data_IF_777405468412
#
_entry.id   IF_777405468412
#
_cell.length_a   1.000
_cell.length_b   1.000
_cell.length_c   1.000
_cell.angle_alpha   90.00
_cell.angle_beta   90.00
_cell.angle_gamma   90.00
#
_symmetry.space_group_name_H-M   'P 1'
#
loop_
_entity.id
_entity.type
_entity.pdbx_description
1 polymer ?
#
# COMPACT_ATOMS: atom_id res chain seq x y z
N UNK A 1 0.89 0.07 10.99
CA UNK A 1 2.13 0.30 9.79
C UNK A 1 2.22 1.31 9.22
N UNK A 2 0.96 1.84 8.62
CA UNK A 2 1.31 3.58 7.84
C UNK A 2 1.92 4.56 9.32
N UNK A 3 1.31 4.31 10.06
CA UNK A 3 1.57 5.08 10.87
C UNK A 3 3.38 5.10 12.13
N UNK A 4 3.22 3.92 11.75
CA UNK A 4 4.65 3.47 12.22
C UNK A 4 5.67 4.04 11.23
N UNK A 5 5.72 3.99 9.72
CA UNK A 5 6.28 3.32 8.84
C UNK A 5 6.48 5.32 8.78
N UNK A 6 5.63 6.25 8.97
CA UNK A 6 5.60 7.65 9.00
C UNK A 6 6.29 8.15 10.12
N UNK A 7 5.96 7.71 11.93
CA UNK A 7 6.92 8.11 12.65
C UNK A 7 8.37 7.55 12.57
N UNK A 8 8.66 6.71 11.80
CA UNK A 8 10.31 6.11 11.90
C UNK A 8 10.80 6.65 10.60
N UNK A 9 10.24 7.11 10.20
CA UNK A 9 10.70 8.15 8.76
C UNK A 9 11.13 6.54 7.67
N UNK A 10 10.61 5.96 7.75
CA UNK A 10 10.64 4.68 6.63
C UNK A 10 9.88 4.92 5.02
N UNK A 11 10.77 5.17 4.01
CA UNK A 11 10.08 5.50 2.81
C UNK A 11 8.95 4.78 2.21
N UNK A 12 8.55 5.58 1.28
CA UNK A 12 7.52 5.24 0.21
C UNK A 12 7.61 3.99 -0.12
N UNK A 13 8.99 3.79 -0.79
CA UNK A 13 9.20 2.85 -1.50
C UNK A 13 9.32 1.17 -0.41
N UNK A 14 9.99 1.63 0.49
CA UNK A 14 9.58 0.52 1.44
C UNK A 14 7.98 0.37 2.27
N UNK A 15 7.37 1.03 2.47
CA UNK A 15 5.86 1.33 2.97
C UNK A 15 4.94 0.36 1.63
N UNK A 16 5.36 0.64 0.73
CA UNK A 16 4.54 0.16 -0.84
C UNK A 16 4.79 -1.61 -0.57
N UNK A 17 6.00 -1.21 -0.83
CA UNK A 17 6.66 -2.52 -0.83
C UNK A 17 6.40 -3.62 0.55
N UNK A 18 6.48 -3.52 1.59
CA UNK A 18 6.09 -4.13 2.96
C UNK A 18 4.63 -4.70 2.35
N UNK A 19 3.97 -3.69 2.08
CA UNK A 19 2.34 -4.22 1.77
C UNK A 19 1.94 -5.38 0.45
N UNK A 20 3.07 -5.32 -0.29
CA UNK A 20 2.96 -5.76 -1.41
C UNK A 20 3.32 -7.28 -0.65
N UNK A 21 4.68 -8.01 -0.12
CA UNK A 21 5.21 -8.33 0.57
C UNK A 21 4.11 -9.27 1.30
N UNK A 22 3.51 -8.59 2.57
CA UNK A 22 2.19 -8.76 3.17
C UNK A 22 0.63 -9.61 2.25
N UNK A 23 0.37 -8.77 1.45
CA UNK A 23 -0.53 -9.52 0.31
C UNK A 23 0.10 -10.77 -0.24
N UNK A 24 1.45 -10.85 -0.63
CA UNK A 24 1.99 -11.91 -1.44
C UNK A 24 1.47 -13.08 -0.30
N UNK A 25 1.93 -13.30 1.08
CA UNK A 25 2.43 -13.83 2.45
C UNK A 25 1.16 -14.10 2.59
N UNK A 26 -0.07 -13.29 2.97
CA UNK A 26 -1.38 -13.88 2.93
C UNK A 26 -1.89 -14.41 2.06
N UNK A 27 -1.36 -14.43 0.71
CA UNK A 27 -2.10 -15.02 -0.26
C UNK A 27 -1.09 -16.79 -0.17
N UNK A 28 0.11 -17.02 -0.17
CA UNK A 28 0.68 -18.15 -0.17
C UNK A 28 -0.15 -19.07 1.23
N UNK A 29 -0.40 -18.23 2.32
CA UNK A 29 -0.74 -18.87 3.43
C UNK A 29 -2.39 -19.68 3.46
N UNK A 30 -3.09 -18.52 2.62
CA UNK A 30 -4.16 -19.42 1.81
C UNK A 30 -4.34 -20.11 0.53
N UNK A 31 -3.30 -20.23 -0.12
CA UNK A 31 -3.47 -21.37 -1.12
C UNK A 31 -2.65 -22.71 -0.39
N UNK A 32 -1.74 -22.69 0.35
CA UNK A 32 -0.94 -23.81 1.29
C UNK A 32 -1.12 -23.70 2.93
N UNK A 33 -2.65 -24.27 3.39
CA UNK A 33 -3.01 -24.58 4.66
C UNK A 33 -1.71 -25.36 5.38
N UNK A 34 -1.27 -26.23 4.50
CA UNK A 34 -0.53 -27.19 5.19
C UNK A 34 0.74 -26.63 5.68
N UNK A 35 1.46 -25.73 4.84
CA UNK A 35 2.28 -25.15 5.39
C UNK A 35 2.86 -24.56 6.80
N UNK A 36 1.59 -24.53 7.46
CA UNK A 36 1.64 -24.02 8.53
C UNK A 36 2.61 -25.00 9.31
N UNK A 37 3.68 -24.99 9.61
CA UNK A 37 4.71 -26.26 10.10
C UNK A 37 4.62 -25.53 11.69
N UNK A 38 4.08 -26.54 12.45
CA UNK A 38 4.58 -26.96 13.83
C UNK A 38 3.80 -25.76 14.64
N UNK A 39 4.26 -24.42 14.91
CA UNK A 39 4.77 -22.76 15.13
C UNK A 39 3.96 -22.07 14.89
N UNK A 40 3.35 -22.62 13.72
CA UNK A 40 2.21 -21.07 12.92
C UNK A 40 0.80 -21.15 12.73
N UNK A 41 0.41 -22.52 13.79
CA UNK A 41 -0.67 -22.90 14.25
C UNK A 41 -1.85 -21.45 14.44
N UNK A 42 -1.38 -20.52 14.93
CA UNK A 42 -2.22 -19.10 15.06
C UNK A 42 -2.68 -18.21 14.53
N UNK A 43 -2.61 -18.06 13.12
CA UNK A 43 -3.00 -17.29 11.99
C UNK A 43 -4.82 -17.87 11.58
N UNK A 44 -5.38 -19.22 11.68
CA UNK A 44 -6.54 -19.28 11.47
C UNK A 44 -6.91 -20.48 12.01
N UNK A 45 -6.30 -20.86 13.33
CA UNK A 45 -6.71 -21.74 14.25
C UNK A 45 -7.02 -21.36 15.89
N UNK A 46 -6.75 -19.90 15.85
CA UNK A 46 -6.98 -19.15 17.60
C UNK A 46 -7.89 -18.40 17.32
N UNK A 47 -8.36 -17.79 18.83
CA UNK A 47 -9.62 -16.58 18.68
C UNK A 47 -9.16 -16.01 18.26
N UNK A 48 -10.14 -14.70 17.56
CA UNK A 48 -9.72 -13.86 17.06
C UNK A 48 -8.66 -12.58 17.35
N UNK A 49 -8.71 -12.65 18.48
CA UNK A 49 -7.68 -11.93 19.23
C UNK A 49 -6.12 -12.48 18.90
N UNK A 50 -6.13 -13.60 18.51
CA UNK A 50 -4.47 -14.41 17.88
C UNK A 50 -4.31 -14.15 16.85
N UNK A 51 -5.71 -14.02 16.03
CA UNK A 51 -5.68 -13.98 14.37
C UNK A 51 -5.08 -12.44 14.57
N UNK A 52 -5.44 -11.39 15.07
CA UNK A 52 -5.40 -10.10 14.75
C UNK A 52 -4.17 -9.64 15.33
N UNK A 53 -3.15 -10.46 16.40
CA UNK A 53 -1.86 -10.05 16.89
C UNK A 53 -1.68 -10.76 15.88
N UNK A 54 -1.39 -12.15 15.53
CA UNK A 54 -0.26 -12.49 14.02
C UNK A 54 -0.07 -11.69 13.27
N UNK A 55 -1.43 -11.40 12.68
CA UNK A 55 -1.48 -10.27 11.28
C UNK A 55 -0.73 -8.67 11.70
N UNK A 56 -0.48 -8.28 13.19
CA UNK A 56 -0.15 -7.71 13.15
C UNK A 56 1.70 -7.57 13.48
N UNK A 57 1.99 -8.92 13.57
CA UNK A 57 3.41 -9.22 14.08
C UNK A 57 4.20 -9.49 12.15
N UNK A 58 3.26 -9.88 11.61
CA UNK A 58 3.72 -10.25 10.13
C UNK A 58 3.44 -8.81 9.44
N UNK A 59 2.79 -7.54 9.46
CA UNK A 59 2.78 -6.96 8.98
C UNK A 59 3.85 -5.96 9.48
N UNK A 60 4.52 -6.05 10.31
CA UNK A 60 5.33 -5.19 11.31
C UNK A 60 6.66 -5.96 10.44
N UNK A 61 6.67 -6.88 10.70
CA UNK A 61 7.97 -7.57 9.98
C UNK A 61 7.95 -7.24 8.61
N UNK A 62 7.01 -7.46 7.48
CA UNK A 62 6.87 -7.05 6.08
C UNK A 62 7.76 -6.08 6.37
N UNK A 63 7.44 -4.91 6.99
CA UNK A 63 7.54 -3.50 7.04
C UNK A 63 9.48 -3.48 7.31
N UNK A 64 9.87 -4.18 8.55
CA UNK A 64 11.14 -4.11 8.46
C UNK A 64 11.64 -5.24 7.89
N UNK A 65 11.71 -6.00 6.95
CA UNK A 65 12.10 -6.72 5.88
C UNK A 65 12.17 -5.57 4.64
N UNK A 66 10.86 -4.99 3.89
CA UNK A 66 11.25 -3.87 3.05
C UNK A 66 12.14 -2.94 3.37
N UNK A 67 12.19 -2.30 4.55
CA UNK A 67 12.57 -0.98 5.01
C UNK A 67 14.76 -1.61 5.14
N UNK A 68 14.62 -2.65 5.38
CA UNK A 68 16.13 -3.17 5.36
C UNK A 68 16.73 -3.64 3.96
N UNK A 69 15.86 -3.82 2.94
CA UNK A 69 16.01 -3.97 1.49
C UNK A 69 15.99 -2.62 0.52
N UNK A 70 15.08 -1.97 1.09
CA UNK A 70 14.82 -0.59 0.60
C UNK A 70 15.59 0.68 0.90
N UNK A 71 16.01 0.93 1.46
CA UNK A 71 16.25 2.01 2.32
C UNK A 71 17.81 2.23 2.95
N UNK A 72 18.63 3.53 2.77
CA UNK A 72 20.30 3.68 3.33
C UNK A 72 19.71 3.56 4.42
N UNK A 73 19.16 3.86 5.61
CA UNK A 73 18.84 3.92 6.60
C UNK A 73 17.31 3.33 6.73
N UNK A 74 17.60 2.11 7.69
CA UNK A 74 16.31 1.44 8.08
C UNK A 74 16.33 1.46 9.46
N UNK A 75 15.00 1.56 10.31
CA UNK A 75 15.31 1.72 12.28
C UNK A 75 15.44 -0.03 12.09
N UNK A 76 15.74 0.02 13.36
CA UNK A 76 16.14 -1.17 14.54
C UNK A 76 14.63 -1.92 14.71
N UNK A 77 14.54 -3.01 14.38
CA UNK A 77 13.28 -3.70 14.91
C UNK A 77 12.01 -3.10 15.98
N UNK A 78 13.53 -3.20 16.82
CA UNK A 78 12.78 -2.65 18.26
C UNK A 78 12.45 -1.44 18.32
N UNK A 79 12.59 -0.40 17.26
CA UNK A 79 11.80 0.83 17.26
C UNK A 79 10.64 1.13 16.81
N UNK A 80 11.01 0.44 15.65
CA UNK A 80 9.38 -0.36 14.79
C UNK A 80 8.45 -0.56 15.47
N UNK A 81 8.64 -1.71 16.61
CA UNK A 81 7.97 -2.42 17.48
C UNK A 81 7.60 -1.43 18.36
N UNK A 82 8.08 -0.38 19.01
CA UNK A 82 7.81 0.91 20.29
C UNK A 82 6.51 1.58 19.74
N UNK A 83 7.07 2.01 18.01
CA UNK A 83 5.73 2.98 17.63
C UNK A 83 4.68 2.11 17.42
N UNK A 84 4.47 1.42 16.74
CA UNK A 84 3.58 0.08 16.42
C UNK A 84 2.79 -0.34 17.40
N UNK A 85 3.24 -0.24 18.83
CA UNK A 85 2.93 -0.54 20.43
C UNK A 85 2.03 0.79 20.59
N UNK A 86 2.97 1.96 20.53
CA UNK A 86 2.09 3.39 21.05
C UNK A 86 1.18 3.76 20.20
N UNK A 87 1.16 3.00 18.83
CA UNK A 87 -0.09 3.12 17.71
C UNK A 87 -1.43 2.65 18.13
N UNK A 88 -0.95 0.97 19.05
CA UNK A 88 -2.24 0.56 18.99
C UNK A 88 -2.73 1.00 20.33
N UNK A 89 -2.20 1.55 21.39
CA UNK A 89 -2.37 2.32 23.02
C UNK A 89 -3.05 3.25 22.34
N UNK A 90 -2.84 4.51 21.66
CA UNK A 90 -3.42 5.48 20.78
C UNK A 90 -5.12 5.31 20.41
N UNK A 91 -5.16 3.56 20.21
CA UNK A 91 -6.36 3.20 19.53
C UNK A 91 -7.59 2.23 20.71
N UNK A 92 -6.77 2.53 21.68
CA UNK A 92 -7.35 1.97 23.04
C UNK A 92 -7.71 0.14 22.81
N UNK A 93 -5.87 -0.29 21.76
CA UNK A 93 -6.39 -1.16 21.84
C UNK A 93 -5.30 -2.35 22.48
N UNK A 94 -5.17 -2.11 23.95
CA UNK A 94 -4.10 -2.55 25.57
C UNK A 94 -3.98 -3.94 25.17
N UNK A 95 -5.03 -4.88 24.79
CA UNK A 95 -4.63 -6.37 24.87
C UNK A 95 -3.83 -6.63 24.24
N UNK A 96 -4.08 -6.26 22.28
CA UNK A 96 -3.07 -6.22 21.16
C UNK A 96 -1.70 -5.60 21.73
N UNK A 97 -1.89 -4.55 22.11
CA UNK A 97 -0.87 -3.95 22.50
C UNK A 97 0.58 -4.26 23.46
N UNK A 98 -0.62 -5.32 24.80
CA UNK A 98 0.63 -6.04 25.35
C UNK A 98 0.48 -7.12 24.93
N UNK A 99 0.20 -8.34 24.01
CA UNK A 99 0.50 -9.35 23.46
C UNK A 99 1.95 -8.98 22.81
N UNK A 100 1.55 -7.75 21.76
CA UNK A 100 2.83 -7.57 21.14
C UNK A 100 4.58 -7.19 21.86
N UNK A 101 4.40 -6.74 22.85
CA UNK A 101 5.78 -6.32 23.70
C UNK A 101 6.74 -7.66 23.66
N UNK A 102 6.79 -8.94 23.70
CA UNK A 102 7.18 -10.46 23.52
C UNK A 102 7.94 -10.68 22.20
N UNK A 103 7.18 -9.78 21.56
CA UNK A 103 7.29 -10.57 19.70
C UNK A 103 8.75 -10.43 19.46
N UNK A 104 9.30 -11.16 18.91
CA UNK A 104 10.84 -11.54 17.93
C UNK A 104 10.54 -11.73 17.18
N UNK A 105 11.44 -11.08 16.31
CA UNK A 105 10.97 -10.96 14.49
C UNK A 105 10.93 -12.58 13.85
N UNK A 106 12.25 -12.83 14.68
CA UNK A 106 13.33 -14.17 14.02
C UNK A 106 11.81 -15.43 13.32
N UNK A 107 11.19 -15.61 14.13
CA UNK A 107 10.49 -16.30 13.43
C UNK A 107 9.39 -16.37 12.00
N UNK A 108 9.00 -14.94 12.25
CA UNK A 108 8.40 -14.36 10.90
C UNK A 108 9.15 -14.05 9.77
N UNK A 109 10.71 -13.23 9.53
CA UNK A 109 11.19 -13.30 8.60
C UNK A 109 11.73 -14.95 8.08
N UNK A 110 12.04 -15.51 9.16
CA UNK A 110 12.30 -17.43 8.38
C UNK A 110 10.77 -17.34 7.73
N UNK A 111 9.41 -17.36 8.43
CA UNK A 111 8.46 -17.46 7.80
C UNK A 111 8.30 -16.90 6.30
N UNK A 112 8.38 -15.63 6.00
CA UNK A 112 8.51 -14.83 5.08
C UNK A 112 9.74 -15.11 3.79
N UNK A 113 10.50 -15.52 4.23
CA UNK A 113 11.84 -16.03 3.22
C UNK A 113 11.27 -17.18 2.98
N UNK A 114 10.67 -18.03 4.04
CA UNK A 114 10.36 -19.62 3.41
C UNK A 114 9.40 -19.37 2.39
N UNK A 115 8.39 -18.72 2.39
CA UNK A 115 6.62 -18.46 1.66
C UNK A 115 7.24 -17.78 0.22
N UNK A 116 8.25 -16.95 0.04
CA UNK A 116 8.08 -16.23 -0.80
C UNK A 116 9.61 -16.40 -1.63
N UNK A 117 10.40 -18.09 -0.90
CA UNK A 117 11.50 -18.46 -1.43
C UNK A 117 12.47 -17.81 -1.52
N UNK A 118 12.67 -16.72 -0.49
CA UNK A 118 13.21 -15.71 -0.91
C UNK A 118 13.86 -14.71 -1.97
N UNK A 119 12.51 -14.64 -2.78
CA UNK A 119 12.35 -13.69 -4.08
C UNK A 119 11.84 -12.52 -3.41
N UNK A 120 12.52 -11.66 -2.68
CA UNK A 120 12.49 -10.37 -2.22
C UNK A 120 12.63 -9.37 -3.37
N UNK A 121 12.94 -9.47 -4.49
CA UNK A 121 13.44 -8.63 -5.57
C UNK A 121 12.20 -8.62 -6.14
N UNK A 122 11.08 -9.03 -6.58
CA UNK A 122 9.90 -8.97 -6.69
C UNK A 122 8.87 -7.29 -7.01
N UNK A 123 9.06 -6.80 -7.91
CA UNK A 123 9.05 -5.35 -7.94
C UNK A 123 7.67 -4.93 -7.61
N UNK A 124 7.60 -4.38 -6.39
CA UNK A 124 5.93 -3.58 -6.23
C UNK A 124 5.83 -2.05 -7.66
N UNK A 125 4.07 -1.99 -7.28
CA UNK A 125 3.95 -1.12 -7.92
C UNK A 125 4.37 0.08 -7.91
N UNK A 126 4.89 0.62 -7.17
CA UNK A 126 5.74 1.80 -6.88
C UNK A 126 7.22 2.29 -7.73
N UNK A 127 7.93 0.89 -7.72
CA UNK A 127 8.67 0.78 -8.86
C UNK A 127 8.10 0.83 -10.29
N UNK A 128 7.35 0.09 -10.68
CA UNK A 128 6.73 0.37 -11.77
C UNK A 128 6.06 1.93 -11.99
N UNK A 129 5.53 2.21 -11.58
CA UNK A 129 5.51 3.88 -11.26
C UNK A 129 6.69 4.74 -11.52
N UNK A 130 7.84 4.75 -10.54
CA UNK A 130 8.85 5.45 -10.70
C UNK A 130 8.94 5.72 -12.56
N UNK A 131 9.44 4.15 -13.16
CA UNK A 131 9.81 3.92 -14.08
C UNK A 131 8.96 4.86 -14.74
N UNK A 132 7.62 4.64 -14.95
CA UNK A 132 6.51 5.30 -15.97
C UNK A 132 6.47 6.81 -16.03
N UNK A 133 6.66 7.13 -15.01
CA UNK A 133 6.46 8.77 -14.60
C UNK A 133 7.41 9.15 -15.59
N UNK A 134 9.06 8.72 -15.36
CA UNK A 134 9.97 9.36 -15.71
C UNK A 134 9.95 9.24 -17.76
N UNK A 135 9.45 7.69 -17.84
CA UNK A 135 8.88 7.63 -19.21
C UNK A 135 7.81 8.85 -19.81
N UNK A 136 7.21 9.41 -18.55
CA UNK A 136 6.03 10.21 -19.10
C UNK A 136 6.56 11.15 -18.99
N UNK A 137 8.01 12.19 -18.64
CA UNK A 137 8.25 13.29 -18.08
C UNK A 137 7.71 13.78 -17.24
N UNK A 138 7.17 12.93 -16.43
CA UNK A 138 6.57 13.45 -14.77
C UNK A 138 7.76 13.54 -13.75
N UNK A 139 8.22 14.75 -13.40
CA UNK A 139 9.36 15.48 -12.95
C UNK A 139 8.68 14.92 -11.34
N UNK A 140 9.91 14.56 -10.11
CA UNK A 140 9.60 13.78 -8.86
C UNK A 140 8.72 14.59 -7.86
N UNK A 141 9.32 15.93 -7.95
CA UNK A 141 8.57 17.08 -7.02
C UNK A 141 7.00 17.63 -7.78
N UNK A 142 7.03 17.51 -9.11
CA UNK A 142 5.36 17.71 -9.66
C UNK A 142 4.38 17.29 -8.66
N UNK A 143 3.31 18.17 -8.68
CA UNK A 143 1.74 17.48 -8.42
C UNK A 143 1.44 16.48 -8.82
N UNK A 144 1.83 16.02 -10.04
CA UNK A 144 1.30 14.65 -10.90
C UNK A 144 2.26 13.61 -9.97
N UNK A 145 3.19 13.67 -9.91
CA UNK A 145 3.97 12.80 -9.57
C UNK A 145 3.16 12.65 -7.53
N UNK A 146 3.33 13.49 -7.00
CA UNK A 146 2.74 13.02 -5.80
C UNK A 146 1.43 12.57 -5.67
N UNK A 147 0.38 12.70 -6.74
CA UNK A 147 -0.79 12.32 -6.74
C UNK A 147 -0.55 11.01 -6.94
N UNK A 148 -0.03 10.64 -7.85
CA UNK A 148 0.24 8.80 -8.36
C UNK A 148 0.98 8.11 -6.91
N UNK A 149 1.92 8.96 -6.81
CA UNK A 149 2.16 8.36 -5.25
C UNK A 149 1.10 8.42 -3.76
N UNK A 150 -0.11 9.11 -3.77
CA UNK A 150 -1.10 9.53 -3.10
C UNK A 150 -1.80 8.31 -3.78
N UNK A 151 -2.20 7.72 -4.87
CA UNK A 151 -2.88 6.67 -5.27
C UNK A 151 -2.52 5.90 -5.08
N UNK A 152 -1.46 5.42 -5.12
CA UNK A 152 -0.49 4.24 -4.45
C UNK A 152 -0.58 3.66 -3.34
N UNK A 153 -0.76 4.54 -2.28
CA UNK A 153 -1.33 4.42 -1.10
C UNK A 153 -2.01 4.28 -0.82
N UNK A 154 -3.58 4.59 -1.81
CA UNK A 154 -4.65 4.58 -1.77
C UNK A 154 -5.14 3.14 -2.11
N UNK A 155 -4.34 2.77 -3.03
CA UNK A 155 -4.43 1.23 -3.44
C UNK A 155 -4.04 0.06 -2.33
N UNK A 156 -2.76 0.50 -1.78
CA UNK A 156 -1.95 -0.58 -0.87
C UNK A 156 -3.17 -0.05 0.64
N UNK A 157 -4.22 0.23 1.09
CA UNK A 157 -5.32 0.30 2.10
C UNK A 157 -5.98 -0.33 1.31
N UNK A 158 -6.50 -1.03 0.00
CA UNK A 158 -7.41 -1.97 -0.64
C UNK A 158 -6.94 -3.39 -1.12
N UNK A 159 -6.87 -4.00 -0.17
CA UNK A 159 -5.92 -5.32 -0.64
C UNK A 159 -6.52 -6.10 -1.71
N UNK A 160 -7.91 -6.17 -2.04
CA UNK A 160 -8.33 -6.28 -3.31
C UNK A 160 -7.57 -5.66 -4.81
N UNK A 161 -6.83 -4.46 -4.45
CA UNK A 161 -6.20 -4.19 -6.12
C UNK A 161 -5.01 -5.37 -6.51
N UNK A 162 -4.28 -5.72 -5.00
CA UNK A 162 -3.23 -6.72 -5.59
C UNK A 162 -3.24 -8.14 -5.55
N UNK A 163 -4.64 -8.43 -5.22
CA UNK A 163 -5.54 -10.01 -6.08
C UNK A 163 -5.75 -10.16 -6.74
N UNK A 164 -6.37 -8.76 -7.35
CA UNK A 164 -6.84 -8.66 -8.89
C UNK A 164 -6.36 -8.35 -9.87
N UNK A 165 -5.18 -7.42 -9.91
CA UNK A 165 -4.49 -6.70 -10.60
C UNK A 165 -2.53 -7.02 -10.59
N UNK A 166 -1.75 -7.25 -11.47
CA UNK A 166 -0.80 -6.76 -11.06
C UNK A 166 0.16 -5.72 -11.21
N UNK A 167 1.13 -6.04 -10.36
CA UNK A 167 1.77 -4.23 -9.91
C UNK A 167 1.93 -3.61 -10.90
N UNK A 168 2.32 -4.23 -12.49
CA UNK A 168 2.75 -3.35 -13.18
C UNK A 168 0.99 -2.85 -13.90
N UNK A 169 -0.03 -3.28 -13.75
CA UNK A 169 -1.15 -2.77 -14.13
C UNK A 169 -1.95 -1.88 -13.01
N UNK A 170 -1.42 -2.16 -11.44
CA UNK A 170 -1.91 -0.81 -10.68
C UNK A 170 -0.43 0.02 -11.07
N UNK A 171 0.33 0.26 -11.79
CA UNK A 171 1.44 1.62 -12.11
C UNK A 171 1.21 2.00 -12.66
N UNK A 172 0.47 1.28 -14.36
CA UNK A 172 0.19 2.03 -15.66
C UNK A 172 -1.44 2.76 -15.33
N UNK A 173 -2.57 2.25 -14.38
CA UNK A 173 -3.33 2.65 -13.84
C UNK A 173 -3.18 3.69 -12.93
N UNK A 174 -2.26 3.72 -12.15
CA UNK A 174 -2.21 5.23 -11.53
C UNK A 174 -1.68 6.26 -12.34
N UNK A 175 -0.88 6.09 -13.52
CA UNK A 175 -0.35 6.75 -14.58
C UNK A 175 -2.04 7.70 -14.93
N UNK A 176 -2.23 6.70 -15.68
CA UNK A 176 -3.57 7.41 -16.34
C UNK A 176 -4.72 7.95 -15.75
N UNK A 177 -4.29 7.64 -14.38
CA UNK A 177 -5.77 7.78 -13.84
C UNK A 177 -5.21 9.37 -13.11
N UNK A 178 -3.69 10.09 -13.24
CA UNK A 178 -3.26 10.89 -12.65
C UNK A 178 -3.64 12.01 -14.12
N UNK A 179 -3.07 11.01 -15.40
CA UNK A 179 -3.58 12.03 -16.87
C UNK A 179 -4.87 12.29 -16.81
N UNK A 180 -5.61 11.78 -16.33
CA UNK A 180 -7.16 11.73 -16.25
C UNK A 180 -7.30 12.99 -15.75
N UNK A 181 -7.27 13.03 -14.50
CA UNK A 181 -7.02 14.38 -13.47
C UNK A 181 -6.75 15.33 -14.10
N UNK A 182 -5.46 15.62 -14.70
CA UNK A 182 -5.17 16.74 -14.87
C UNK A 182 -4.89 17.48 -16.75
N UNK A 183 -5.54 15.94 -17.64
CA UNK A 183 -6.05 16.48 -19.00
C UNK A 183 -7.01 16.39 -19.14
N UNK A 184 -7.84 15.85 -18.10
CA UNK A 184 -9.50 15.51 -18.38
C UNK A 184 -9.57 14.23 -19.48
N UNK A 185 -8.67 13.36 -20.03
CA UNK A 185 -9.05 12.27 -20.50
C UNK A 185 -8.05 10.93 -20.03
N UNK A 186 -8.75 10.12 -19.84
CA UNK A 186 -8.38 8.44 -19.27
C UNK A 186 -7.06 8.50 -20.77
N UNK A 187 -6.09 8.49 -21.08
CA UNK A 187 -5.16 7.73 -21.56
C UNK A 187 -3.67 6.71 -21.83
N UNK A 188 -3.82 5.74 -21.96
CA UNK A 188 -2.53 5.06 -21.72
C UNK A 188 -1.83 5.45 -22.84
N UNK A 189 -0.82 6.43 -22.97
CA UNK A 189 0.09 7.17 -24.05
C UNK A 189 0.77 5.43 -25.26
N UNK A 190 0.67 5.81 -26.49
CA UNK A 190 1.45 4.85 -26.93
C UNK A 190 2.60 4.30 -26.66
N UNK A 191 3.43 4.82 -25.93
CA UNK A 191 4.85 4.80 -25.62
C UNK A 191 4.73 3.89 -24.12
N UNK A 192 3.84 3.84 -23.55
CA UNK A 192 3.29 3.25 -22.05
C UNK A 192 2.86 1.71 -22.88
N UNK A 193 2.16 2.19 -23.43
CA UNK A 193 1.46 0.44 -24.19
C UNK A 193 2.65 -0.11 -24.99
N UNK A 194 3.93 0.72 -25.51
CA UNK A 194 4.90 -0.06 -26.21
C UNK A 194 5.59 -0.99 -25.18
N UNK A 195 5.87 -0.34 -24.27
CA UNK A 195 6.99 -0.75 -22.59
C UNK A 195 6.27 -1.79 -22.13
N UNK A 196 5.45 -1.61 -21.80
CA UNK A 196 4.50 -2.34 -20.82
C UNK A 196 3.56 -3.79 -21.45
N UNK A 197 3.17 -3.35 -22.89
CA UNK A 197 2.19 -4.30 -23.62
C UNK A 197 0.37 -4.14 -23.30
N UNK A 198 0.31 -2.94 -21.75
CA UNK A 198 -0.66 -2.88 -21.37
C UNK A 198 -1.60 -1.57 -21.99
N UNK A 199 -3.02 -1.85 -22.42
CA UNK A 199 -3.20 -0.96 -22.86
C UNK A 199 -4.53 -0.10 -22.05
N UNK A 200 -5.41 0.45 -22.57
CA UNK A 200 -6.38 1.08 -21.46
C UNK A 200 -8.00 0.57 -21.40
N UNK A 201 -7.94 -0.57 -22.06
CA UNK A 201 -8.44 -1.59 -22.13
C UNK A 201 -8.55 -2.79 -20.94
N UNK A 202 -7.10 -2.92 -20.62
CA UNK A 202 -6.78 -3.35 -19.66
C UNK A 202 -6.51 -2.93 -18.27
N UNK A 203 -6.42 -1.61 -18.28
CA UNK A 203 -6.79 -1.21 -17.09
C UNK A 203 -7.94 -0.48 -16.86
N UNK A 204 -9.53 -0.58 -17.82
CA UNK A 204 -10.21 0.17 -17.42
C UNK A 204 -11.06 0.21 -16.22
N UNK A 205 -11.33 -1.59 -15.76
CA UNK A 205 -11.62 -1.78 -14.25
C UNK A 205 -11.21 -1.16 -13.52
N UNK A 206 -9.59 -1.54 -13.11
CA UNK A 206 -8.75 -1.10 -12.70
C UNK A 206 -8.70 0.45 -12.03
N UNK A 207 -8.92 1.34 -12.93
CA UNK A 207 -9.09 2.58 -12.87
C UNK A 207 -10.22 3.21 -12.52
N UNK A 208 -11.33 2.90 -12.77
CA UNK A 208 -12.70 3.04 -12.11
C UNK A 208 -13.01 2.34 -11.04
N UNK A 209 -12.16 0.86 -10.23
CA UNK A 209 -11.77 1.00 -9.03
C UNK A 209 -11.23 1.81 -8.06
N UNK A 210 -9.88 2.24 -8.24
CA UNK A 210 -9.22 3.40 -7.97
C UNK A 210 -9.68 4.86 -7.90
N UNK A 211 -10.50 5.34 -8.87
CA UNK A 211 -10.85 6.11 -8.36
C UNK A 211 -12.13 6.01 -7.91
N UNK A 212 -12.47 5.54 -7.40
CA UNK A 212 -14.69 5.02 -6.77
C UNK A 212 -13.23 5.38 -5.26
N UNK A 213 -12.28 4.23 -4.96
CA UNK A 213 -11.74 4.62 -3.78
C UNK A 213 -11.24 6.20 -3.27
N UNK A 214 -10.60 6.98 -4.36
CA UNK A 214 -9.76 8.21 -4.19
C UNK A 214 -11.45 9.17 -3.83
N UNK A 215 -12.21 8.82 -4.75
CA UNK A 215 -14.26 9.43 -3.79
C UNK A 215 -14.53 9.43 -3.14
N UNK A 216 -14.51 8.06 -2.56
CA UNK A 216 -14.64 7.82 -1.45
C UNK A 216 -14.06 8.24 -0.29
N UNK A 217 -12.91 8.20 -0.41
CA UNK A 217 -11.40 8.89 0.68
C UNK A 217 -11.48 10.74 0.72
N UNK A 218 -12.08 10.85 -0.49
CA UNK A 218 -12.23 12.62 -0.72
C UNK A 218 -13.12 13.10 0.20
N UNK A 219 -14.51 12.28 -0.36
CA UNK A 219 -15.77 12.75 0.44
C UNK A 219 -15.94 11.77 2.44
N UNK A 220 -15.04 10.91 2.18
CA UNK A 220 -15.32 10.36 3.72
C UNK A 220 -13.90 11.41 4.65
N UNK A 221 -13.19 12.48 3.86
CA UNK A 221 -13.10 13.07 4.84
C UNK A 221 -13.69 14.43 5.78
N UNK A 222 -15.63 14.10 5.74
CA UNK A 222 -16.39 14.77 6.45
C UNK A 222 -17.04 12.93 7.49
N UNK A 223 -16.69 11.98 7.26
CA UNK A 223 -16.87 11.22 8.62
C UNK A 223 -16.10 10.15 9.20
N UNK A 224 -16.28 10.03 10.17
CA UNK A 224 -15.71 9.95 11.69
C UNK A 224 -14.45 8.40 11.76
N UNK A 225 -14.35 8.32 9.90
CA UNK A 225 -13.94 6.45 9.95
C UNK A 225 -11.60 7.22 9.66
N UNK A 226 -11.22 6.95 11.04
CA UNK A 226 -9.79 7.44 11.39
C UNK A 226 -8.94 6.42 10.91
N UNK A 227 -9.99 5.67 9.66
CA UNK A 227 -8.33 4.71 8.97
C UNK A 227 -7.99 4.92 7.75
N UNK A 228 -8.62 5.98 7.15
CA UNK A 228 -8.37 6.85 6.17
C UNK A 228 -7.73 8.13 6.74
N UNK A 229 -7.68 8.47 7.22
CA UNK A 229 -7.35 10.20 7.68
C UNK A 229 -6.20 9.78 8.11
N UNK A 230 -5.37 9.06 7.93
CA UNK A 230 -3.96 9.15 7.99
C UNK A 230 -3.24 9.28 6.80
N UNK A 231 -3.79 8.61 6.01
CA UNK A 231 -3.23 8.65 4.39
C UNK A 231 -3.13 10.53 4.02
N UNK A 232 -4.49 10.81 4.09
CA UNK A 232 -5.36 11.88 3.64
C UNK A 232 -4.20 12.94 4.59
N UNK A 233 -3.90 12.77 5.91
CA UNK A 233 -3.01 13.60 6.78
C UNK A 233 -1.45 13.77 6.04
N UNK A 234 -0.70 12.63 6.13
CA UNK A 234 0.41 12.21 5.48
C UNK A 234 0.19 13.27 4.12
N UNK A 235 -0.77 13.05 3.15
CA UNK A 235 -0.57 13.95 2.37
C UNK A 235 -1.03 15.02 1.97
N UNK A 236 -1.93 15.62 3.06
CA UNK A 236 -2.01 16.69 3.15
C UNK A 236 -1.10 18.16 4.26
N UNK A 237 -0.54 17.38 4.12
CA UNK A 237 0.92 18.26 4.65
C UNK A 237 1.59 19.56 3.22
N UNK A 238 2.03 20.53 3.56
CA UNK A 238 2.62 21.14 2.81
C UNK A 238 3.89 20.53 2.02
N UNK A 239 4.63 19.84 2.36
CA UNK A 239 5.66 18.49 2.20
C UNK A 239 4.84 18.03 0.59
N UNK A 240 4.06 17.53 0.67
CA UNK A 240 3.07 16.96 -0.31
C UNK A 240 2.29 18.06 -0.98
N UNK A 241 2.46 19.40 -1.19
CA UNK A 241 1.77 20.11 -1.75
C UNK A 241 0.47 19.80 -1.12
N UNK A 242 -0.46 19.33 -0.48
CA UNK A 242 -1.11 19.61 0.57
C UNK A 242 -2.27 18.54 -1.19
N UNK A 243 -2.09 17.48 -1.86
CA UNK A 243 -2.40 16.82 -3.01
C UNK A 243 -3.41 15.39 -2.95
N UNK A 244 -3.68 15.54 -1.12
CA UNK A 244 -5.24 14.93 -0.57
C UNK A 244 -6.21 15.87 -0.59
N UNK A 245 -6.31 17.09 -0.85
CA UNK A 245 -6.93 18.19 -1.23
C UNK A 245 -7.38 18.67 -2.68
N UNK A 246 -7.03 17.62 -3.47
CA UNK A 246 -7.23 17.93 -4.98
C UNK A 246 -8.47 16.91 -5.13
N UNK A 247 -9.42 17.97 -5.63
CA UNK A 247 -10.91 17.42 -5.71
C UNK A 247 -10.89 15.93 -7.13
N UNK A 248 -11.13 15.35 -6.78
CA UNK A 248 -11.57 14.54 -8.58
C UNK A 248 -12.69 15.66 -9.13
N UNK A 249 -12.44 16.62 -9.50
CA UNK A 249 -13.59 17.55 -9.66
C UNK A 249 -14.38 16.88 -11.21
N UNK A 250 -13.78 16.10 -12.33
CA UNK A 250 -14.30 15.58 -13.48
C UNK A 250 -14.81 14.31 -13.09
N UNK A 251 -14.89 13.42 -12.39
CA UNK A 251 -15.00 12.30 -12.89
C UNK A 251 -16.78 12.16 -11.99
N UNK A 252 -16.85 12.83 -11.12
CA UNK A 252 -18.59 12.99 -10.42
C UNK A 252 -19.39 13.67 -11.70
N UNK A 253 -18.69 14.06 -12.70
CA UNK A 253 -19.09 14.66 -13.58
C UNK A 253 -20.06 13.51 -14.70
N UNK A 254 -18.72 12.48 -15.51
CA UNK A 254 -18.76 11.47 -15.82
C UNK A 254 -19.77 10.48 -15.90
N UNK A 255 -19.67 9.96 -14.02
CA UNK A 255 -20.74 9.09 -13.39
C UNK A 255 -21.97 9.42 -13.35
N UNK A 256 -22.19 10.75 -13.01
CA UNK A 256 -23.76 11.05 -13.48
C UNK A 256 -23.96 11.58 -15.11
N UNK A 257 -23.52 11.66 -16.29
CA UNK A 257 -23.36 11.53 -17.66
C UNK A 257 -23.69 10.64 -18.07
N UNK A 258 -23.07 9.28 -17.49
CA UNK A 258 -23.08 8.33 -18.11
C UNK A 258 -23.86 6.95 -17.53
N UNK A 259 -25.25 7.69 -17.29
CA UNK A 259 -26.58 6.74 -16.96
C UNK A 259 -27.92 7.83 -17.62
#
# INVERSE_FOLDING_TARGET
>A
MLNTAWKCQVSDFSFLTSIFYFDQVNQELYLSPQTIVGSFRGIRGGTQLNQDVNQYELGLTCLYLAAKYEDLKYPYFDTLKKFFIDGLIERQLFEEADNLKNFEVLNHEALIFSLLQFDMHQPSAIRYYERLAKASCILKDSQKYLLGLYLLHIVAFYPSFGFDFSQVQIACTVIATVNKIYSLRLEVRGYITSITGITIKDIGFCSQKLLMKYIQMYKGKNDKLAKNSLIVCKFGQDLYQRISLIEPQEFLRDLTSGL
#
